data_IF_626445142918
#
_entry.id   IF_626445142918
#
_cell.length_a   1.000
_cell.length_b   1.000
_cell.length_c   1.000
_cell.angle_alpha   90.00
_cell.angle_beta   90.00
_cell.angle_gamma   90.00
#
_symmetry.space_group_name_H-M   'P 1'
#
loop_
_entity.id
_entity.type
_entity.pdbx_description
1 polymer ?
#
# COMPACT_ATOMS: atom_id res chain seq x y z
N UNK A 1 20.71 -9.16 57.79
CA UNK A 1 20.99 -8.77 56.36
C UNK A 1 21.29 -9.78 54.82
N UNK A 2 20.63 -9.97 54.63
CA UNK A 2 20.06 -11.16 53.35
C UNK A 2 19.51 -10.18 52.31
N UNK A 3 20.31 -9.81 51.04
CA UNK A 3 19.82 -8.73 50.15
C UNK A 3 19.44 -9.90 49.12
N UNK A 4 17.94 -10.46 48.77
CA UNK A 4 17.17 -11.20 47.67
C UNK A 4 17.28 -10.05 46.72
N UNK A 5 18.24 -10.22 45.68
CA UNK A 5 19.02 -9.64 44.20
C UNK A 5 17.30 -10.44 43.28
N UNK A 6 16.88 -9.37 43.34
CA UNK A 6 15.51 -8.71 42.32
C UNK A 6 16.33 -9.17 40.80
N UNK A 7 15.50 -10.56 40.23
CA UNK A 7 16.10 -11.14 38.58
C UNK A 7 15.28 -10.24 38.21
N UNK A 8 15.23 -8.59 37.24
CA UNK A 8 14.27 -8.29 36.34
C UNK A 8 14.66 -9.12 34.79
N UNK A 9 13.77 -9.87 34.25
CA UNK A 9 13.52 -10.42 33.09
C UNK A 9 12.77 -9.43 32.29
N UNK A 10 13.89 -8.69 31.99
CA UNK A 10 13.71 -7.92 31.11
C UNK A 10 13.69 -9.18 29.54
N UNK A 11 12.12 -9.35 29.44
CA UNK A 11 11.66 -10.01 28.18
C UNK A 11 11.95 -8.87 27.23
N UNK A 12 13.05 -8.46 26.32
CA UNK A 12 12.99 -7.64 25.19
C UNK A 12 12.19 -8.36 23.84
N UNK A 13 10.73 -8.13 24.39
CA UNK A 13 9.88 -8.32 22.70
C UNK A 13 11.05 -7.37 22.20
N UNK A 14 11.64 -8.11 21.21
CA UNK A 14 11.90 -7.79 19.65
C UNK A 14 10.98 -7.71 18.98
N UNK A 15 10.03 -6.48 18.63
CA UNK A 15 9.10 -6.03 17.85
C UNK A 15 9.68 -6.87 16.45
N UNK A 16 8.76 -7.56 15.71
CA UNK A 16 9.35 -7.63 14.52
C UNK A 16 8.44 -6.74 13.81
N UNK A 17 9.54 -5.54 13.93
CA UNK A 17 9.21 -4.51 13.09
C UNK A 17 9.04 -4.58 12.16
N UNK A 18 7.69 -4.68 11.32
CA UNK A 18 7.85 -4.41 9.89
C UNK A 18 8.04 -3.53 9.84
N UNK A 19 9.29 -3.88 8.54
CA UNK A 19 10.36 -2.64 7.83
C UNK A 19 9.25 -2.23 6.91
N UNK A 20 8.66 -1.07 7.15
CA UNK A 20 8.11 -0.20 6.20
C UNK A 20 9.39 0.72 5.28
N UNK A 21 10.05 0.90 6.26
CA UNK A 21 10.97 1.97 5.75
C UNK A 21 11.55 1.53 4.23
N UNK A 22 12.27 0.62 3.80
CA UNK A 22 12.32 -0.10 2.56
C UNK A 22 11.83 0.43 1.48
N UNK A 23 10.23 0.71 2.00
CA UNK A 23 9.20 1.20 0.57
C UNK A 23 8.56 2.61 0.91
N UNK A 24 9.24 3.43 1.88
CA UNK A 24 8.95 4.74 1.90
C UNK A 24 9.66 5.18 0.72
N UNK A 25 8.52 6.25 -0.08
CA UNK A 25 9.44 7.20 -0.78
C UNK A 25 7.95 7.89 -2.18
N UNK A 26 8.89 8.17 -2.97
CA UNK A 26 7.75 9.27 -3.84
C UNK A 26 7.97 7.60 -5.49
N UNK A 27 6.90 7.51 -5.95
CA UNK A 27 6.60 6.59 -7.08
C UNK A 27 5.94 7.23 -8.18
N UNK A 28 6.45 7.21 -9.11
CA UNK A 28 5.71 7.58 -10.51
C UNK A 28 5.14 6.43 -11.06
N UNK A 29 3.81 6.56 -10.94
CA UNK A 29 2.59 5.05 -11.46
C UNK A 29 2.09 5.67 -13.03
N UNK A 30 2.10 4.49 -13.99
CA UNK A 30 0.80 4.71 -14.85
C UNK A 30 -0.62 4.49 -14.61
N UNK A 31 -1.46 5.19 -15.18
CA UNK A 31 -2.64 5.20 -14.28
C UNK A 31 -3.48 4.48 -15.32
N UNK A 32 -4.21 3.02 -14.95
CA UNK A 32 -4.75 2.22 -15.68
C UNK A 32 -6.08 2.55 -16.62
N UNK A 33 -5.80 3.38 -17.62
CA UNK A 33 -6.56 4.47 -18.13
C UNK A 33 -7.97 3.59 -18.48
N UNK A 34 -8.20 2.52 -18.60
CA UNK A 34 -9.80 1.81 -19.17
C UNK A 34 -10.22 1.79 -18.04
N UNK A 35 -9.87 1.57 -16.35
CA UNK A 35 -10.15 1.58 -15.32
C UNK A 35 -10.63 2.98 -15.14
N UNK A 36 -10.02 3.74 -15.61
CA UNK A 36 -10.17 4.99 -14.66
C UNK A 36 -11.40 5.91 -15.69
N UNK A 37 -11.37 5.72 -17.01
CA UNK A 37 -12.19 5.95 -17.64
C UNK A 37 -13.82 5.62 -17.01
N UNK A 38 -13.74 4.07 -16.82
CA UNK A 38 -14.81 3.88 -16.36
C UNK A 38 -15.13 4.28 -14.71
N UNK A 39 -14.48 4.87 -13.96
CA UNK A 39 -14.93 5.84 -12.70
C UNK A 39 -14.83 7.17 -13.33
N UNK A 40 -14.31 7.44 -14.16
CA UNK A 40 -14.65 8.82 -14.82
C UNK A 40 -16.23 8.92 -15.22
N UNK A 41 -16.49 7.74 -15.96
CA UNK A 41 -17.57 7.71 -16.51
C UNK A 41 -18.90 7.83 -15.48
N UNK A 42 -18.66 7.05 -14.21
CA UNK A 42 -19.47 7.01 -12.74
C UNK A 42 -19.57 8.29 -12.26
N UNK A 43 -18.62 9.07 -12.54
CA UNK A 43 -18.74 10.96 -11.97
C UNK A 43 -18.13 10.40 -10.49
N UNK A 44 -17.11 9.70 -10.66
CA UNK A 44 -16.38 9.23 -9.24
C UNK A 44 -15.58 10.40 -9.01
N UNK A 45 -15.42 10.96 -7.94
CA UNK A 45 -14.04 12.01 -7.34
C UNK A 45 -12.89 11.01 -7.06
N UNK A 46 -12.48 9.90 -7.16
CA UNK A 46 -11.15 9.23 -7.17
C UNK A 46 -11.04 9.36 -8.61
N UNK A 47 -11.24 9.56 -9.82
CA UNK A 47 -11.08 9.40 -11.19
C UNK A 47 -10.04 10.31 -11.20
N UNK A 48 -8.68 9.90 -12.23
CA UNK A 48 -8.09 11.13 -12.60
C UNK A 48 -8.02 11.62 -13.85
N UNK A 49 -8.05 13.45 -14.06
CA UNK A 49 -8.41 13.85 -15.40
C UNK A 49 -7.83 13.42 -16.59
N UNK A 50 -8.82 13.12 -17.78
CA UNK A 50 -8.39 11.64 -18.73
C UNK A 50 -7.16 11.67 -19.72
N UNK A 51 -6.84 13.13 -19.16
CA UNK A 51 -5.63 13.98 -20.03
C UNK A 51 -4.29 12.92 -18.79
N UNK A 52 -4.03 12.84 -18.00
CA UNK A 52 -3.38 12.59 -16.94
C UNK A 52 -3.22 10.91 -17.00
N UNK A 53 -1.48 10.44 -17.61
CA UNK A 53 -1.67 9.11 -18.35
C UNK A 53 -0.43 8.69 -17.01
N UNK A 54 -0.38 9.71 -16.08
CA UNK A 54 0.58 9.43 -15.03
C UNK A 54 0.60 10.20 -13.89
N UNK A 55 0.32 8.88 -12.36
CA UNK A 55 -0.17 9.46 -11.39
C UNK A 55 1.35 9.75 -10.64
N UNK A 56 1.94 10.32 -9.26
CA UNK A 56 2.69 10.60 -7.93
C UNK A 56 1.63 9.72 -7.27
N UNK A 57 2.13 8.86 -6.57
CA UNK A 57 2.23 8.02 -5.21
C UNK A 57 2.95 8.21 -4.56
N UNK A 58 2.89 8.81 -3.18
CA UNK A 58 3.60 8.73 -2.19
C UNK A 58 3.56 7.49 -1.15
N UNK A 59 4.10 6.36 -0.21
CA UNK A 59 3.60 5.50 0.20
C UNK A 59 5.17 5.49 1.96
N UNK A 60 4.45 5.70 2.52
CA UNK A 60 4.99 6.21 4.08
C UNK A 60 4.63 5.50 5.21
N UNK A 61 5.26 4.59 5.91
CA UNK A 61 5.06 4.09 7.07
C UNK A 61 3.80 3.35 6.64
N UNK A 62 3.69 2.51 5.55
CA UNK A 62 1.93 2.00 5.78
C UNK A 62 1.07 2.54 4.70
N UNK A 63 1.03 3.80 4.70
CA UNK A 63 -0.07 4.85 4.00
C UNK A 63 0.36 4.87 3.13
N UNK A 64 -0.38 4.95 1.81
CA UNK A 64 -0.27 4.99 0.42
C UNK A 64 -1.20 6.48 0.43
N UNK A 65 -0.20 7.75 -0.71
CA UNK A 65 -0.87 8.95 -1.28
C UNK A 65 -0.68 9.04 -2.56
N UNK A 66 -2.32 8.86 -2.61
CA UNK A 66 -2.04 8.99 -4.80
C UNK A 66 -2.84 10.55 -5.14
N UNK A 67 -1.46 11.07 -5.90
CA UNK A 67 -1.92 12.18 -6.46
C UNK A 67 -2.72 12.90 -7.57
N UNK A 68 -3.30 13.50 -7.46
CA UNK A 68 -4.10 14.47 -8.78
C UNK A 68 -5.08 13.69 -9.12
N UNK A 69 -5.64 13.47 -8.06
CA UNK A 69 -7.08 12.86 -8.26
C UNK A 69 -8.66 14.08 -8.81
N UNK A 70 -9.90 13.69 -9.61
CA UNK A 70 -9.69 15.09 -9.22
C UNK A 70 -11.09 15.72 -7.89
N UNK A 71 -10.73 15.25 -6.69
CA UNK A 71 -11.19 15.52 -5.67
C UNK A 71 -10.01 15.83 -4.79
N UNK A 72 -8.80 15.74 -5.53
CA UNK A 72 -6.92 16.04 -4.98
C UNK A 72 -6.82 15.15 -4.82
N UNK A 73 -5.87 15.07 -3.68
CA UNK A 73 -5.49 14.07 -3.21
C UNK A 73 -5.41 12.46 -2.63
N UNK A 74 -5.64 11.92 -2.97
CA UNK A 74 -5.91 10.88 -1.85
C UNK A 74 -5.45 10.30 -0.83
N UNK A 75 -5.54 10.84 0.45
CA UNK A 75 -4.57 9.57 1.39
C UNK A 75 -5.78 8.37 2.12
N UNK A 76 -5.12 7.47 1.57
CA UNK A 76 -5.22 5.85 2.16
C UNK A 76 -4.80 6.06 3.92
N UNK A 77 -5.38 4.59 4.12
CA UNK A 77 -5.22 3.68 5.48
C UNK A 77 -4.30 3.34 5.11
N UNK A 78 -3.39 3.27 6.77
CA UNK A 78 -2.45 2.53 7.27
C UNK A 78 -2.35 0.99 6.94
N UNK A 79 -1.58 0.38 5.94
CA UNK A 79 -1.67 -0.94 5.29
C UNK A 79 -1.13 -1.65 6.39
N UNK A 80 -1.33 -2.85 6.26
CA UNK A 80 -0.38 -3.99 6.99
C UNK A 80 0.28 -4.38 5.76
N UNK A 81 1.53 -4.72 6.40
CA UNK A 81 2.44 -5.68 5.20
C UNK A 81 1.88 -7.29 5.60
N UNK A 82 2.06 -7.82 4.71
CA UNK A 82 1.43 -9.64 4.32
C UNK A 82 2.72 -10.36 4.75
N UNK A 83 2.09 -11.39 5.47
CA UNK A 83 3.62 -12.52 5.54
C UNK A 83 4.34 -13.08 3.86
N UNK A 84 4.92 -13.43 4.10
CA UNK A 84 6.31 -13.72 3.34
C UNK A 84 5.28 -15.34 3.09
N UNK A 85 5.34 -15.14 1.88
CA UNK A 85 5.03 -16.79 1.04
C UNK A 85 6.04 -17.43 1.43
N UNK A 86 5.53 -18.82 1.91
CA UNK A 86 6.96 -19.81 2.15
C UNK A 86 6.62 -21.21 1.49
N UNK A 87 8.03 -21.52 0.19
CA UNK A 87 7.90 -22.15 -0.76
C UNK A 87 7.74 -23.43 -0.07
N UNK A 88 7.84 -24.82 -0.71
CA UNK A 88 7.27 -25.81 -0.63
C UNK A 88 8.81 -26.67 -0.03
N UNK A 89 9.76 -26.05 0.02
CA UNK A 89 11.01 -26.60 0.70
C UNK A 89 11.53 -25.60 2.05
N UNK A 90 10.74 -24.95 2.10
CA UNK A 90 10.44 -23.84 3.37
C UNK A 90 10.76 -22.73 3.13
N UNK A 91 11.64 -21.79 2.52
CA UNK A 91 11.79 -20.60 1.50
C UNK A 91 11.06 -19.18 2.18
N UNK A 92 11.34 -18.49 2.65
CA UNK A 92 10.22 -17.19 2.77
C UNK A 92 10.92 -16.41 1.55
N UNK A 93 9.65 -15.80 0.50
CA UNK A 93 10.03 -15.32 -0.28
C UNK A 93 9.45 -13.58 0.39
N UNK A 94 10.76 -13.06 1.13
CA UNK A 94 10.55 -11.13 1.28
C UNK A 94 10.63 -10.70 0.44
N UNK A 95 10.26 -10.46 -0.86
CA UNK A 95 10.52 -9.57 -2.19
C UNK A 95 8.66 -9.72 -2.57
N UNK A 96 8.08 -11.07 -2.14
CA UNK A 96 6.97 -11.51 -2.61
C UNK A 96 5.41 -10.71 -1.06
N UNK A 97 6.61 -10.11 -0.48
CA UNK A 97 5.18 -9.42 0.50
C UNK A 97 4.67 -8.14 -0.55
N UNK A 98 3.68 -7.36 0.76
CA UNK A 98 2.72 -6.48 0.06
C UNK A 98 1.87 -5.78 0.83
N UNK A 99 1.60 -4.85 0.76
CA UNK A 99 1.15 -3.86 1.85
C UNK A 99 -0.88 -3.58 1.50
N UNK A 100 -1.74 -4.16 2.20
CA UNK A 100 -2.80 -4.32 2.30
C UNK A 100 -3.45 -4.02 3.55
N UNK A 101 -5.10 -3.03 2.95
CA UNK A 101 -5.88 -2.61 4.02
C UNK A 101 -7.50 -3.00 3.37
N UNK A 102 -8.48 -3.48 4.35
CA UNK A 102 -9.60 -3.78 3.79
C UNK A 102 -10.57 -3.63 4.91
N UNK A 103 -11.38 -2.74 4.62
CA UNK A 103 -12.68 -2.72 5.64
C UNK A 103 -13.95 -3.36 5.45
N UNK A 104 -13.77 -3.44 4.45
CA UNK A 104 -14.83 -3.98 3.64
C UNK A 104 -15.71 -2.75 2.80
N UNK A 105 -15.70 -1.42 3.00
CA UNK A 105 -15.39 -0.12 1.99
C UNK A 105 -14.27 -0.07 1.06
N UNK A 106 -13.37 0.05 2.11
CA UNK A 106 -11.98 0.68 1.22
C UNK A 106 -11.02 -0.86 1.21
N UNK A 107 -10.13 -1.21 -0.27
CA UNK A 107 -9.60 -2.14 -0.63
C UNK A 107 -8.15 -1.44 -1.43
N UNK A 108 -7.20 -0.95 -0.70
CA UNK A 108 -6.06 -0.71 -0.49
C UNK A 108 -5.01 -1.59 -0.94
N UNK A 109 -4.46 -1.55 -1.84
CA UNK A 109 -3.09 -2.58 -2.17
C UNK A 109 -2.02 -1.88 -2.78
N UNK A 110 -0.84 -2.44 -2.44
CA UNK A 110 0.31 -2.06 -2.94
C UNK A 110 1.66 -3.29 -2.96
N UNK A 111 1.81 -3.67 -4.02
CA UNK A 111 2.70 -5.08 -4.50
C UNK A 111 3.98 -4.47 -4.93
N UNK A 112 4.75 -3.90 -3.68
CA UNK A 112 6.47 -3.49 -4.51
C UNK A 112 7.38 -4.26 -5.29
N UNK A 113 7.21 -5.61 -5.52
CA UNK A 113 7.81 -6.13 -6.78
C UNK A 113 7.39 -6.11 -8.12
N UNK A 114 5.52 -5.86 -8.25
CA UNK A 114 4.88 -5.89 -9.53
C UNK A 114 4.68 -4.49 -9.57
N UNK A 115 5.06 -3.83 -8.43
CA UNK A 115 5.11 -2.21 -9.22
C UNK A 115 3.66 -1.73 -9.50
N UNK A 116 2.80 -2.26 -8.80
CA UNK A 116 1.50 -2.35 -8.76
C UNK A 116 0.80 -1.64 -7.69
N UNK A 117 -0.13 -1.02 -7.73
CA UNK A 117 -0.83 -0.42 -6.86
C UNK A 117 -2.43 -0.23 -6.69
N UNK A 118 -2.88 -0.50 -6.09
CA UNK A 118 -4.53 -0.18 -6.08
C UNK A 118 -5.89 0.00 -5.09
N UNK A 119 -6.41 1.06 -5.64
CA UNK A 119 -7.62 1.38 -4.42
C UNK A 119 -9.02 1.03 -4.90
N UNK A 120 -9.62 0.37 -4.09
CA UNK A 120 -11.30 0.08 -4.43
C UNK A 120 -11.87 0.88 -3.18
N UNK A 121 -13.14 1.47 -4.26
CA UNK A 121 -14.18 2.23 -2.84
C UNK A 121 -15.65 1.76 -3.42
N UNK A 122 -16.42 0.86 -1.98
CA UNK A 122 -17.29 0.50 -2.33
C UNK A 122 -17.36 -1.21 -2.67
N UNK A 123 -18.63 -1.66 -2.96
CA UNK A 123 -19.06 -2.91 -3.22
C UNK A 123 -18.24 -3.02 -4.88
N UNK A 124 -17.90 -4.54 -4.97
CA UNK A 124 -17.04 -4.97 -6.49
C UNK A 124 -18.43 -4.56 -7.55
N UNK A 125 -19.99 -4.20 -7.36
CA UNK A 125 -20.49 -4.17 -8.43
C UNK A 125 -20.62 -2.75 -8.98
N UNK A 126 -21.14 -1.59 -7.36
CA UNK A 126 -21.04 -0.63 -7.63
C UNK A 126 -19.76 0.61 -7.73
N UNK A 127 -18.82 -0.20 -6.60
CA UNK A 127 -18.00 0.33 -6.42
C UNK A 127 -16.64 0.95 -7.39
N UNK A 128 -16.20 1.63 -7.20
CA UNK A 128 -14.89 2.67 -8.22
C UNK A 128 -13.38 1.77 -8.24
N UNK A 129 -12.81 1.32 -9.07
CA UNK A 129 -11.31 0.55 -8.90
C UNK A 129 -10.47 1.94 -9.23
N UNK A 130 -9.48 2.03 -8.83
CA UNK A 130 -8.31 2.87 -9.73
C UNK A 130 -7.07 1.95 -9.78
N UNK A 131 -6.20 1.09 -10.73
CA UNK A 131 -5.42 0.93 -10.96
C UNK A 131 -3.74 1.76 -11.10
N UNK A 132 -2.85 1.55 -10.30
CA UNK A 132 -1.45 2.20 -10.73
C UNK A 132 -0.50 1.33 -11.20
N UNK A 133 0.16 1.34 -12.02
CA UNK A 133 1.17 -0.07 -12.56
C UNK A 133 2.60 0.66 -13.02
N UNK A 134 3.54 -0.04 -13.17
CA UNK A 134 4.49 0.29 -13.73
C UNK A 134 5.30 1.59 -12.55
N UNK A 135 4.82 1.31 -10.81
CA UNK A 135 5.13 2.65 -10.38
C UNK A 135 6.68 2.37 -10.00
N UNK A 136 7.33 3.61 -10.20
CA UNK A 136 8.81 3.44 -10.48
C UNK A 136 9.17 4.25 -9.03
N UNK A 137 10.10 3.91 -8.40
CA UNK A 137 10.63 4.79 -6.93
C UNK A 137 11.24 5.90 -8.14
N UNK A 138 10.83 7.19 -7.04
CA UNK A 138 12.13 8.21 -7.55
C UNK A 138 13.30 7.88 -6.94
N UNK A 139 14.61 8.40 -7.73
CA UNK A 139 15.99 8.30 -6.97
C UNK A 139 16.04 9.77 -5.60
N UNK A 140 15.94 9.11 -4.88
CA UNK A 140 16.66 10.73 -4.09
C UNK A 140 18.03 10.98 -4.48
#
# INVERSE_FOLDING_TARGET
MKKLLIAFAMLVLTGCGDNYSEYNGTYICKIGQTINSVAEEQGSEYSFPLVAVKAKMTFKNGVMTIHGMKSGDYVGHEMAMTAAPVTSDGRKLMSEREFQYDDGEYNETFFPKYAIATLSVGSPRDGIMQQLTNCKKEQE
#
